data_IF_195758759489
#
_entry.id   IF_195758759489
#
_cell.length_a   1.000
_cell.length_b   1.000
_cell.length_c   1.000
_cell.angle_alpha   90.00
_cell.angle_beta   90.00
_cell.angle_gamma   90.00
#
_symmetry.space_group_name_H-M   'P 1'
#
loop_
_entity.id
_entity.type
_entity.pdbx_description
1 polymer ?
#
# COMPACT_ATOMS: atom_id res chain seq x y z
N UNK A 1 -1.74 -10.05 -8.36
CA UNK A 1 -3.06 -8.85 -8.49
C UNK A 1 -3.10 -8.37 -7.29
N UNK A 2 -3.06 -9.15 -5.55
CA UNK A 2 -3.12 -8.30 -4.51
C UNK A 2 -2.38 -7.02 -4.72
N UNK A 3 -1.02 -7.24 -4.97
CA UNK A 3 -0.22 -5.68 -4.97
C UNK A 3 -0.42 -4.67 -6.62
N UNK A 4 -0.96 -4.65 -7.27
CA UNK A 4 -1.46 -3.94 -8.43
C UNK A 4 -2.41 -3.41 -7.76
N UNK A 5 -3.80 -3.65 -7.22
CA UNK A 5 -4.77 -3.47 -6.92
C UNK A 5 -4.08 -2.48 -5.17
N UNK A 6 -3.65 -2.75 -4.63
CA UNK A 6 -2.81 -1.94 -3.45
C UNK A 6 -1.99 -0.79 -4.15
N UNK A 7 -1.20 -0.88 -4.95
CA UNK A 7 -0.42 0.22 -5.68
C UNK A 7 -1.48 1.18 -6.37
N UNK A 8 -2.85 0.60 -7.01
CA UNK A 8 -3.33 1.33 -7.90
C UNK A 8 -4.23 1.93 -6.75
N UNK A 9 -4.75 1.44 -5.72
CA UNK A 9 -5.82 2.01 -4.84
C UNK A 9 -5.49 2.83 -3.56
N UNK A 10 -4.01 2.82 -3.28
CA UNK A 10 -3.25 3.59 -2.58
C UNK A 10 -2.40 4.81 -2.96
N UNK A 11 -2.22 4.73 -4.22
CA UNK A 11 -1.32 5.71 -4.72
C UNK A 11 -2.19 6.79 -4.49
N UNK A 12 -1.54 8.11 -4.99
CA UNK A 12 -2.27 9.95 -4.38
C UNK A 12 -2.75 9.72 -6.02
N UNK A 13 -4.07 10.44 -5.97
CA UNK A 13 -4.39 10.53 -7.46
C UNK A 13 -6.32 10.15 -7.65
N UNK A 14 -6.69 9.89 -8.43
CA UNK A 14 -7.59 9.46 -8.95
C UNK A 14 -7.85 8.24 -9.67
N UNK A 15 -8.13 7.22 -8.34
CA UNK A 15 -8.07 5.62 -9.42
C UNK A 15 -9.19 4.89 -9.92
N UNK A 16 -8.66 4.41 -10.83
CA UNK A 16 -10.14 3.48 -11.98
C UNK A 16 -9.43 2.24 -12.03
N UNK A 17 -11.01 1.22 -11.63
CA UNK A 17 -10.59 -0.07 -11.66
C UNK A 17 -11.49 -0.22 -12.81
N UNK A 18 -11.01 -1.38 -13.64
CA UNK A 18 -11.83 -1.57 -14.89
C UNK A 18 -12.84 -3.22 -13.99
N UNK A 19 -14.07 -3.11 -14.31
CA UNK A 19 -15.12 -3.86 -14.21
C UNK A 19 -14.49 -5.66 -13.89
N UNK A 20 -14.45 -5.72 -13.13
CA UNK A 20 -14.24 -7.41 -12.78
C UNK A 20 -12.66 -7.71 -12.22
N UNK A 21 -12.06 -6.67 -12.72
CA UNK A 21 -10.77 -6.80 -12.09
C UNK A 21 -10.91 -7.42 -10.41
N UNK A 22 -11.70 -6.85 -9.89
CA UNK A 22 -11.95 -7.09 -8.30
C UNK A 22 -12.50 -8.63 -7.76
N UNK A 23 -13.09 -9.31 -9.29
CA UNK A 23 -13.51 -10.69 -8.96
C UNK A 23 -12.22 -11.07 -9.56
N UNK A 24 -11.01 -11.06 -10.60
CA UNK A 24 -10.40 -11.98 -11.14
C UNK A 24 -10.59 -12.07 -12.50
N UNK A 25 -11.76 -10.95 -12.94
CA UNK A 25 -12.03 -11.29 -14.71
C UNK A 25 -10.92 -11.74 -15.53
N UNK A 26 -11.36 -13.01 -16.27
CA UNK A 26 -10.18 -13.40 -17.70
C UNK A 26 -10.75 -13.39 -18.71
N UNK A 27 -10.22 -12.59 -19.60
CA UNK A 27 -10.74 -12.70 -21.14
C UNK A 27 -9.36 -13.99 -21.69
N UNK A 28 -9.06 -14.82 -20.68
CA UNK A 28 -8.62 -16.16 -21.43
C UNK A 28 -7.11 -15.59 -21.96
N UNK A 29 -6.44 -14.36 -21.83
CA UNK A 29 -5.35 -13.88 -22.11
C UNK A 29 -5.50 -12.96 -23.31
N UNK A 30 -6.62 -12.71 -24.18
CA UNK A 30 -6.99 -12.00 -25.05
C UNK A 30 -7.38 -10.53 -24.86
N UNK A 31 -6.33 -9.74 -25.19
CA UNK A 31 -5.96 -8.46 -24.72
C UNK A 31 -6.75 -7.00 -25.53
N UNK A 32 -8.13 -7.63 -26.58
CA UNK A 32 -8.34 -7.46 -27.66
C UNK A 32 -9.96 -7.80 -27.68
N UNK A 33 -10.45 -8.24 -26.98
CA UNK A 33 -12.04 -8.79 -26.88
C UNK A 33 -13.03 -8.10 -27.59
N UNK A 34 -12.99 -6.95 -28.49
CA UNK A 34 -13.70 -5.45 -28.92
C UNK A 34 -14.97 -6.65 -29.76
N UNK A 35 -14.71 -7.42 -30.25
CA UNK A 35 -15.55 -8.23 -31.25
C UNK A 35 -16.37 -9.46 -30.50
N UNK A 36 -16.00 -9.70 -29.07
CA UNK A 36 -16.74 -10.45 -28.75
C UNK A 36 -17.70 -10.81 -27.64
N UNK A 37 -18.94 -10.99 -27.96
CA UNK A 37 -20.12 -10.85 -27.42
C UNK A 37 -20.55 -12.61 -26.60
N UNK A 38 -19.57 -13.17 -26.02
CA UNK A 38 -19.92 -14.07 -25.05
C UNK A 38 -19.26 -14.16 -23.84
N UNK A 39 -18.77 -15.94 -23.37
CA UNK A 39 -18.09 -16.04 -22.03
C UNK A 39 -16.87 -15.30 -21.70
N UNK A 40 -16.49 -14.99 -22.97
CA UNK A 40 -15.27 -14.48 -23.01
C UNK A 40 -14.78 -12.62 -22.40
N UNK A 41 -15.80 -11.72 -22.63
CA UNK A 41 -16.31 -10.58 -22.02
C UNK A 41 -17.06 -10.48 -21.28
N UNK A 42 -17.74 -11.22 -20.80
CA UNK A 42 -19.08 -11.27 -19.83
C UNK A 42 -18.70 -11.48 -18.59
N UNK A 43 -19.72 -10.58 -17.72
CA UNK A 43 -19.14 -10.35 -16.40
C UNK A 43 -19.81 -12.36 -15.94
N UNK A 44 -18.67 -13.18 -15.38
CA UNK A 44 -19.29 -13.89 -14.03
C UNK A 44 -19.68 -13.74 -13.04
N UNK A 45 -20.40 -14.01 -12.50
CA UNK A 45 -21.35 -13.88 -11.36
C UNK A 45 -20.80 -15.03 -9.93
N UNK A 46 -21.10 -16.30 -10.58
CA UNK A 46 -20.53 -17.34 -9.80
C UNK A 46 -18.94 -17.61 -9.13
N UNK A 47 -18.84 -17.25 -8.29
CA UNK A 47 -17.17 -16.82 -8.09
C UNK A 47 -16.59 -18.19 -7.19
N UNK A 48 -15.18 -18.51 -7.53
CA UNK A 48 -14.87 -19.51 -6.71
C UNK A 48 -14.27 -18.47 -5.02
N UNK A 49 -13.67 -19.39 -4.42
CA UNK A 49 -13.70 -18.95 -3.29
C UNK A 49 -12.60 -17.90 -2.61
N UNK A 50 -11.19 -18.08 -4.11
CA UNK A 50 -10.46 -17.43 -4.15
C UNK A 50 -10.73 -16.11 -4.33
N UNK A 51 -11.72 -15.83 -5.56
CA UNK A 51 -12.65 -14.59 -5.80
C UNK A 51 -13.18 -13.80 -4.89
N UNK A 52 -13.95 -14.17 -4.31
CA UNK A 52 -14.41 -14.30 -3.14
C UNK A 52 -13.23 -12.99 -1.62
N UNK A 53 -12.68 -13.87 -1.92
CA UNK A 53 -11.44 -13.04 -0.70
C UNK A 53 -10.59 -12.19 -1.28
N UNK A 54 -10.66 -12.18 -3.09
CA UNK A 54 -10.27 -10.48 -4.15
C UNK A 54 -11.28 -10.07 -3.89
N UNK A 55 -12.16 -10.04 -3.93
CA UNK A 55 -13.44 -9.30 -3.64
C UNK A 55 -13.43 -8.39 -2.65
N UNK A 56 -12.99 -9.27 -1.52
CA UNK A 56 -12.96 -8.75 0.15
C UNK A 56 -11.64 -7.94 0.32
N UNK A 57 -10.55 -8.32 -0.46
CA UNK A 57 -9.19 -7.73 -0.71
C UNK A 57 -9.72 -6.12 -1.26
N UNK A 58 -10.20 -5.77 -2.04
CA UNK A 58 -10.49 -4.56 -3.14
C UNK A 58 -11.30 -3.89 -1.97
N UNK A 59 -12.33 -4.26 -1.52
CA UNK A 59 -13.26 -3.17 -0.73
C UNK A 59 -12.11 -2.84 0.74
N UNK A 60 -11.67 -4.18 1.41
CA UNK A 60 -10.64 -3.43 2.52
C UNK A 60 -10.20 -1.87 2.13
N UNK A 61 -9.19 -2.60 0.50
CA UNK A 61 -8.61 -1.20 0.25
C UNK A 61 -9.11 -0.10 -0.05
N UNK A 62 -10.53 0.10 -0.89
CA UNK A 62 -11.35 0.91 -1.15
C UNK A 62 -11.63 1.25 0.73
N UNK A 63 -12.00 0.84 1.18
CA UNK A 63 -12.26 1.56 2.92
C UNK A 63 -11.18 2.10 3.54
N UNK A 64 -9.88 2.28 3.44
CA UNK A 64 -8.91 1.85 3.76
C UNK A 64 -8.26 3.38 3.01
N UNK A 65 -8.13 2.95 1.98
CA UNK A 65 -8.64 4.81 1.24
C UNK A 65 -9.33 5.77 1.25
N UNK A 66 -10.63 5.34 2.06
CA UNK A 66 -11.75 6.61 2.40
C UNK A 66 -11.06 6.69 3.58
N UNK A 67 -10.94 5.77 4.77
CA UNK A 67 -10.76 6.52 6.03
C UNK A 67 -9.59 6.73 6.67
N UNK A 68 -8.41 6.65 5.31
CA UNK A 68 -7.34 8.07 5.17
C UNK A 68 -6.97 8.87 4.61
N UNK A 69 -7.44 9.76 4.87
CA UNK A 69 -7.64 10.88 3.67
C UNK A 69 -5.72 11.32 2.74
N UNK A 70 -4.83 11.09 3.94
CA UNK A 70 -3.23 11.24 3.98
C UNK A 70 -3.27 10.59 2.52
N UNK A 71 -3.74 9.52 1.38
CA UNK A 71 -3.94 8.87 0.77
C UNK A 71 -4.43 9.49 -0.83
N UNK A 72 -5.24 10.56 -0.14
CA UNK A 72 -6.03 11.30 -1.06
C UNK A 72 -6.08 12.82 -1.51
N UNK A 73 -4.65 13.06 -1.20
CA UNK A 73 -4.58 14.89 -1.13
C UNK A 73 -4.52 15.37 -2.47
N UNK A 74 -5.46 16.19 -2.21
CA UNK A 74 -5.65 17.43 -3.43
C UNK A 74 -4.87 18.41 -4.50
N UNK A 75 -3.15 18.36 -3.37
CA UNK A 75 -2.11 19.14 -3.68
C UNK A 75 -1.09 17.91 -3.84
N UNK A 76 -0.06 18.33 -4.24
CA UNK A 76 1.26 17.47 -4.78
C UNK A 76 2.00 17.54 -3.23
N UNK A 77 2.73 16.54 -2.57
CA UNK A 77 3.43 16.98 -1.64
C UNK A 77 4.66 17.80 -2.37
N UNK A 78 4.72 18.62 -1.03
CA UNK A 78 6.26 19.20 -0.57
C UNK A 78 7.29 19.00 -0.74
N UNK A 79 7.63 17.90 -0.15
CA UNK A 79 8.76 17.06 0.16
C UNK A 79 9.37 18.29 1.48
N UNK A 80 8.64 19.49 1.82
CA UNK A 80 9.68 20.07 2.61
C UNK A 80 9.28 19.77 4.49
N UNK A 81 9.95 20.88 5.14
CA UNK A 81 10.14 20.24 6.47
C UNK A 81 8.97 21.37 6.95
N UNK A 82 8.25 20.43 7.93
CA UNK A 82 6.72 21.41 8.58
C UNK A 82 6.64 21.21 9.78
N UNK A 83 7.47 20.90 10.53
CA UNK A 83 7.77 20.90 12.18
C UNK A 83 9.21 21.40 12.02
N UNK A 84 9.22 22.04 13.42
CA UNK A 84 10.74 22.38 13.83
C UNK A 84 11.52 21.23 13.91
N UNK A 85 10.62 20.25 14.23
CA UNK A 85 11.79 18.93 13.88
C UNK A 85 11.67 17.81 12.79
N UNK A 86 11.53 18.59 11.47
CA UNK A 86 12.24 18.23 10.23
C UNK A 86 10.93 17.31 9.58
N UNK A 87 10.17 16.62 10.28
CA UNK A 87 9.66 15.87 9.23
C UNK A 87 8.74 16.95 7.94
N UNK A 88 8.60 15.64 6.47
CA UNK A 88 7.81 16.03 5.66
C UNK A 88 6.72 15.80 5.30
N UNK A 89 5.66 16.23 4.31
CA UNK A 89 4.58 15.52 4.20
C UNK A 89 4.60 13.79 3.49
N UNK A 90 5.69 13.50 2.78
CA UNK A 90 6.37 12.68 2.06
C UNK A 90 7.52 12.18 2.63
N UNK A 91 7.61 11.36 3.29
CA UNK A 91 8.87 10.84 3.20
C UNK A 91 9.46 9.33 2.74
N UNK A 92 10.62 9.06 2.17
CA UNK A 92 10.38 8.13 1.65
C UNK A 92 12.02 7.38 2.36
N UNK A 93 11.93 6.01 2.75
CA UNK A 93 12.92 5.17 3.24
C UNK A 93 13.05 4.12 2.37
N UNK A 94 14.69 3.50 2.92
CA UNK A 94 14.85 2.08 2.31
C UNK A 94 14.26 0.92 2.91
N UNK A 95 14.95 0.08 3.10
CA UNK A 95 14.61 -1.00 3.67
C UNK A 95 15.28 -0.88 5.10
N UNK A 96 16.25 -0.32 4.98
CA UNK A 96 16.77 -0.39 6.49
C UNK A 96 16.08 0.82 7.44
N UNK A 97 15.05 0.91 7.06
CA UNK A 97 14.12 2.45 7.63
C UNK A 97 15.04 3.63 7.93
N UNK A 98 16.07 3.80 6.88
CA UNK A 98 16.78 4.92 6.65
C UNK A 98 15.90 5.69 5.66
N UNK A 99 16.19 7.45 5.52
CA UNK A 99 15.61 8.29 4.79
C UNK A 99 16.52 7.48 3.24
N UNK A 100 15.25 7.62 2.24
CA UNK A 100 16.18 7.63 1.12
C UNK A 100 17.51 8.28 0.29
N UNK A 101 16.97 9.39 0.15
CA UNK A 101 18.27 10.39 0.41
C UNK A 101 19.00 10.15 -0.91
N UNK A 102 20.48 9.95 -1.20
CA UNK A 102 21.18 9.89 -2.44
C UNK A 102 20.55 8.52 -2.91
N UNK A 103 20.27 7.63 -2.13
CA UNK A 103 20.37 6.13 -2.85
C UNK A 103 18.73 6.33 -4.30
N UNK A 104 18.15 7.38 -3.52
CA UNK A 104 17.23 8.07 -4.80
C UNK A 104 17.62 7.47 -6.08
N UNK A 105 18.61 8.14 -6.43
CA UNK A 105 19.42 8.06 -7.72
C UNK A 105 19.99 6.35 -8.36
N UNK A 106 20.35 6.04 -6.95
CA UNK A 106 21.22 4.53 -7.10
C UNK A 106 20.22 3.14 -7.64
N UNK A 107 21.68 2.58 -8.45
CA UNK A 107 20.54 1.55 -9.02
C UNK A 107 20.30 0.69 -8.27
N UNK A 108 19.11 -0.17 -8.21
CA UNK A 108 18.27 -1.10 -7.87
C UNK A 108 17.97 -1.05 -6.27
N UNK A 109 16.39 0.08 -5.96
CA UNK A 109 16.06 -0.03 -5.11
C UNK A 109 14.76 -1.08 -4.84
N UNK A 110 15.25 -2.34 -4.46
CA UNK A 110 13.90 -3.01 -4.48
C UNK A 110 12.92 -3.12 -2.89
N UNK A 111 13.18 -2.38 -2.60
CA UNK A 111 12.96 -1.92 -0.98
C UNK A 111 12.35 -0.69 -1.05
N UNK A 112 10.89 -0.36 -0.95
CA UNK A 112 10.56 1.35 -0.85
C UNK A 112 9.53 1.20 0.07
N UNK A 113 9.98 1.95 1.29
CA UNK A 113 9.00 2.73 2.23
C UNK A 113 8.18 4.44 1.93
N UNK A 114 6.93 4.18 1.91
CA UNK A 114 6.19 6.07 1.69
C UNK A 114 6.09 5.66 2.97
N UNK A 115 6.27 6.98 3.92
CA UNK A 115 5.35 7.31 4.99
C UNK A 115 4.76 8.84 4.42
N UNK A 116 3.42 8.53 4.59
CA UNK A 116 2.00 10.15 4.23
C UNK A 116 2.01 10.72 5.43
N UNK A 117 2.57 11.90 5.56
CA UNK A 117 2.52 12.24 7.10
C UNK A 117 0.92 13.10 7.75
N UNK A 118 0.45 12.39 8.44
CA UNK A 118 -1.22 12.65 8.91
C UNK A 118 -1.68 14.11 9.19
N UNK A 119 -0.07 14.35 10.18
CA UNK A 119 -0.50 15.71 11.38
C UNK A 119 -1.26 16.85 10.84
N UNK A 120 -0.86 17.29 9.46
CA UNK A 120 -1.33 18.38 9.04
C UNK A 120 -2.96 18.55 8.88
N UNK A 121 -3.60 17.05 8.81
CA UNK A 121 -4.80 16.72 8.63
C UNK A 121 -5.31 16.43 10.27
N UNK A 122 -4.85 16.51 10.90
CA UNK A 122 -5.12 16.06 12.38
C UNK A 122 -5.66 14.53 11.91
N UNK A 123 -5.06 13.69 11.30
CA UNK A 123 -5.11 12.29 10.73
C UNK A 123 -3.95 11.26 11.21
N UNK A 124 -3.95 10.20 11.33
CA UNK A 124 -2.67 9.14 11.59
C UNK A 124 -1.76 9.23 9.92
N UNK A 125 -0.80 8.91 10.35
CA UNK A 125 0.06 8.86 9.25
C UNK A 125 0.10 7.70 8.84
N UNK A 126 0.35 7.04 6.98
CA UNK A 126 -0.10 5.85 7.06
C UNK A 126 1.36 5.80 6.10
N UNK A 127 2.23 4.75 6.56
CA UNK A 127 3.54 3.76 5.60
C UNK A 127 2.70 2.63 4.74
N UNK A 128 3.70 2.92 3.52
CA UNK A 128 3.31 2.07 2.27
C UNK A 128 4.49 1.26 2.28
N UNK A 129 4.70 0.44 2.41
CA UNK A 129 5.66 -0.74 2.16
C UNK A 129 6.07 -1.99 1.09
N UNK A 130 6.75 -1.58 0.23
CA UNK A 130 6.77 -2.39 -1.09
C UNK A 130 8.10 -3.31 -1.09
N UNK A 131 7.77 -4.51 -1.22
CA UNK A 131 9.09 -4.95 -1.45
C UNK A 131 9.05 -5.71 -2.43
N UNK A 132 9.16 -5.36 -3.74
CA UNK A 132 9.97 -5.75 -5.08
C UNK A 132 10.52 -6.62 -5.47
N UNK A 133 11.35 -7.00 -4.23
CA UNK A 133 12.51 -8.29 -4.96
C UNK A 133 11.69 -9.26 -4.65
N UNK A 134 12.58 -9.73 -5.63
CA UNK A 134 12.02 -11.64 -5.79
C UNK A 134 12.37 -12.50 -4.76
N UNK A 135 12.90 -11.94 -2.98
CA UNK A 135 13.04 -12.83 -1.94
C UNK A 135 12.93 -11.76 -1.22
N UNK A 136 12.24 -12.72 0.15
CA UNK A 136 11.90 -12.49 1.55
C UNK A 136 13.27 -11.37 1.70
N UNK A 137 12.98 -10.31 2.60
CA UNK A 137 13.61 -9.06 3.09
C UNK A 137 13.30 -8.67 4.06
N UNK A 138 14.19 -8.49 5.19
CA UNK A 138 14.35 -8.08 6.19
C UNK A 138 14.01 -6.24 6.04
N UNK A 139 12.75 -6.05 6.75
CA UNK A 139 12.32 -4.47 6.75
C UNK A 139 12.58 -3.76 8.07
N UNK A 140 13.37 -2.81 8.07
CA UNK A 140 13.41 -1.90 9.61
C UNK A 140 12.45 -0.89 9.31
N UNK A 141 10.88 -0.69 10.12
CA UNK A 141 10.54 0.39 9.92
C UNK A 141 10.91 1.55 10.65
N UNK A 142 10.06 3.14 9.97
CA UNK A 142 11.34 4.21 10.07
C UNK A 142 11.00 4.38 11.22
N UNK A 143 12.15 4.83 12.42
CA UNK A 143 11.93 6.11 12.54
C UNK A 143 11.46 6.90 12.70
N UNK A 144 10.34 7.43 12.69
CA UNK A 144 9.94 9.26 11.80
C UNK A 144 9.42 9.76 12.85
N UNK A 145 9.35 11.25 12.86
CA UNK A 145 9.52 12.18 13.67
C UNK A 145 8.03 12.44 13.97
N UNK A 146 7.18 12.15 15.40
CA UNK A 146 6.03 12.07 15.77
C UNK A 146 5.32 10.61 15.75
N UNK A 147 6.12 9.42 14.99
CA UNK A 147 5.85 8.34 15.41
C UNK A 147 6.58 7.47 16.34
N UNK A 148 5.89 6.77 17.42
CA UNK A 148 6.79 5.62 18.34
C UNK A 148 6.20 4.43 17.78
N UNK A 149 5.30 3.87 17.69
CA UNK A 149 4.64 2.68 17.04
C UNK A 149 3.52 2.26 15.66
N UNK A 150 3.70 1.63 15.08
CA UNK A 150 3.35 1.11 13.61
C UNK A 150 2.22 -0.05 14.08
N UNK A 151 0.55 0.36 13.72
CA UNK A 151 -0.13 -0.66 13.09
C UNK A 151 -0.85 -1.28 12.00
N UNK A 152 -0.21 -2.71 11.88
CA UNK A 152 -0.54 -3.02 10.40
C UNK A 152 -1.52 -3.00 10.50
N UNK A 153 -2.35 -2.38 8.86
CA UNK A 153 -3.72 -2.34 8.57
C UNK A 153 -3.66 -3.44 7.00
N UNK A 154 -2.86 -3.80 6.49
CA UNK A 154 -2.80 -4.80 5.35
C UNK A 154 -1.57 -5.11 5.03
N UNK A 155 -1.38 -7.24 4.47
CA UNK A 155 -0.85 -7.44 4.19
C UNK A 155 -1.02 -8.22 2.33
N UNK A 156 -0.50 -7.93 1.73
CA UNK A 156 -0.80 -8.05 0.25
C UNK A 156 -0.69 -9.66 0.06
N UNK A 157 0.64 -10.33 1.21
CA UNK A 157 0.79 -11.96 1.13
C UNK A 157 -0.80 -12.69 2.02
N UNK A 158 -1.29 -11.58 2.51
CA UNK A 158 -2.97 -12.47 3.15
C UNK A 158 -3.45 -12.67 2.15
N UNK A 159 -3.96 -13.95 1.79
CA UNK A 159 -5.54 -14.48 0.87
C UNK A 159 -6.50 -13.41 1.16
N UNK A 160 -7.29 -13.42 2.01
CA UNK A 160 -8.09 -12.69 2.47
C UNK A 160 -7.43 -11.06 3.76
N UNK A 161 -7.87 -10.40 3.64
CA UNK A 161 -7.53 -9.13 5.03
C UNK A 161 -7.83 -9.47 6.36
N UNK A 162 -6.84 -9.67 7.24
CA UNK A 162 -6.88 -9.49 8.59
C UNK A 162 -7.17 -8.36 9.06
N UNK A 163 -7.58 -8.46 10.47
CA UNK A 163 -8.15 -7.83 11.31
C UNK A 163 -6.51 -7.38 11.69
N UNK A 164 -6.57 -5.65 12.01
CA UNK A 164 -5.59 -4.95 12.39
C UNK A 164 -4.57 -5.25 13.37
N UNK A 165 -3.55 -5.59 12.93
CA UNK A 165 -2.37 -6.06 14.06
C UNK A 165 -2.20 -5.60 15.24
N UNK A 166 -1.50 -6.24 16.38
CA UNK A 166 -0.87 -5.24 17.51
C UNK A 166 0.06 -4.35 17.02
N UNK A 167 -0.07 -3.22 17.96
CA UNK A 167 0.81 -2.44 17.25
C UNK A 167 2.63 -2.80 17.61
N UNK A 168 3.76 -2.66 16.46
CA UNK A 168 4.55 -2.80 16.94
C UNK A 168 5.54 -0.78 16.94
N UNK A 169 6.43 -1.40 17.77
CA UNK A 169 7.48 0.01 17.90
C UNK A 169 8.61 0.27 16.38
N UNK A 170 8.52 1.59 16.17
CA UNK A 170 9.27 2.23 15.33
C UNK A 170 11.05 1.40 15.52
N UNK A 171 11.40 1.48 14.60
CA UNK A 171 12.58 0.84 14.15
C UNK A 171 12.34 -0.87 14.04
N UNK A 172 11.32 -1.55 14.57
CA UNK A 172 11.12 -2.90 14.31
C UNK A 172 11.42 -3.33 13.17
N UNK A 173 12.63 -4.18 13.04
CA UNK A 173 12.59 -5.02 12.09
C UNK A 173 11.47 -6.23 11.24
N UNK A 174 10.60 -6.39 10.86
CA UNK A 174 9.77 -7.23 10.17
C UNK A 174 10.25 -8.01 9.07
N UNK A 175 10.26 -9.32 8.64
CA UNK A 175 10.42 -10.46 7.78
C UNK A 175 8.97 -9.93 6.41
N UNK A 176 9.46 -9.35 5.39
CA UNK A 176 8.43 -9.00 4.17
C UNK A 176 8.53 -10.53 3.29
N UNK A 177 7.25 -10.58 2.85
CA UNK A 177 7.77 -11.89 1.66
C UNK A 177 8.37 -11.27 0.19
N UNK A 178 8.73 -12.19 -0.84
CA UNK A 178 9.44 -11.63 -1.94
C UNK A 178 7.78 -10.85 -2.85
N UNK A 179 7.80 -10.03 -3.71
CA UNK A 179 6.84 -9.27 -4.33
C UNK A 179 5.17 -9.06 -3.48
N UNK A 180 6.05 -8.51 -2.47
CA UNK A 180 5.09 -8.22 -1.07
C UNK A 180 4.37 -6.62 -1.20
N UNK A 181 3.21 -6.53 -0.93
CA UNK A 181 3.06 -4.67 0.11
C UNK A 181 2.83 -5.28 1.02
N UNK A 182 2.58 -3.89 2.36
CA UNK A 182 2.34 -3.89 3.36
C UNK A 182 1.64 -2.27 3.84
N UNK A 183 0.70 -2.22 4.65
CA UNK A 183 0.34 -1.16 4.47
C UNK A 183 0.06 -0.92 6.20
N UNK A 184 0.42 -0.33 6.71
CA UNK A 184 0.57 0.60 8.28
C UNK A 184 0.07 1.96 8.23
N UNK A 185 -0.49 2.06 9.55
CA UNK A 185 -0.61 3.19 10.97
C UNK A 185 0.13 3.55 11.45
N UNK A 186 0.29 4.95 11.59
CA UNK A 186 0.88 5.23 12.71
C UNK A 186 0.45 5.57 14.37
N UNK A 187 0.67 4.69 14.88
CA UNK A 187 0.04 5.34 16.71
C UNK A 187 0.93 6.14 17.34
N UNK A 188 0.05 7.54 17.52
CA UNK A 188 0.72 8.59 18.31
C UNK A 188 1.14 8.18 19.82
N UNK A 189 1.85 8.70 20.37
CA UNK A 189 2.21 8.55 21.62
C UNK A 189 0.68 8.87 22.72
N UNK A 190 0.57 8.34 23.43
CA UNK A 190 -0.45 9.07 24.19
C UNK A 190 -0.34 9.83 25.14
#
# INVERSE_FOLDING_TARGET
IRNLLGTLLLSTGVPMLNAGDELGRSQRGNNNPYSQDNEISWMRWDLEPWQEDLLETTRHLVRLRRDHPVLRQREFFSGRPIHEGGSTDLAWFAADGELMGHRWDGPAVDVLQALYNGAWFSQQSVLVVVNGSARKTEVALPDAPGVTAYQLLWDSSDERPSAPGEPVLASTVVTMDAASMRVWCSVAPD
#
